data_IF_335374999972
#
_entry.id   IF_335374999972
#
_cell.length_a   1.000
_cell.length_b   1.000
_cell.length_c   1.000
_cell.angle_alpha   90.00
_cell.angle_beta   90.00
_cell.angle_gamma   90.00
#
_symmetry.space_group_name_H-M   'P 1'
#
loop_
_entity.id
_entity.type
_entity.pdbx_description
1 polymer ?
#
# COMPACT_ATOMS: atom_id res chain seq x y z
N UNK A 1 0.29 -13.59 19.88
CA UNK A 1 1.75 -12.82 19.89
C UNK A 1 1.11 -11.45 18.70
N UNK A 2 1.87 -10.49 19.39
CA UNK A 2 1.92 -9.37 18.50
C UNK A 2 3.12 -9.41 16.97
N UNK A 3 2.07 -9.50 15.94
CA UNK A 3 2.60 -10.06 15.05
C UNK A 3 3.53 -9.48 14.33
N UNK A 4 3.25 -7.56 14.60
CA UNK A 4 4.10 -6.86 14.08
C UNK A 4 5.10 -6.56 13.55
N UNK A 5 6.47 -7.50 14.29
CA UNK A 5 7.56 -7.40 13.85
C UNK A 5 7.99 -8.14 12.61
N UNK A 6 7.18 -9.05 12.35
CA UNK A 6 7.48 -9.79 11.15
C UNK A 6 6.56 -9.86 9.60
N UNK A 7 6.08 -9.01 9.78
CA UNK A 7 5.41 -8.06 8.73
C UNK A 7 6.07 -8.12 7.54
N UNK A 8 7.65 -7.69 7.49
CA UNK A 8 8.18 -7.51 6.56
C UNK A 8 8.41 -8.68 5.86
N UNK A 9 8.66 -9.99 6.96
CA UNK A 9 9.32 -11.01 5.88
C UNK A 9 8.13 -11.97 5.40
N UNK A 10 6.33 -11.75 5.83
CA UNK A 10 5.62 -12.50 5.26
C UNK A 10 5.27 -11.53 3.94
N UNK A 11 5.48 -10.62 3.91
CA UNK A 11 4.92 -9.62 3.27
C UNK A 11 5.99 -10.00 1.74
N UNK A 12 7.58 -10.12 2.01
CA UNK A 12 8.69 -10.43 1.10
C UNK A 12 8.62 -12.21 0.41
N UNK A 13 7.92 -12.55 1.43
CA UNK A 13 8.32 -14.11 0.84
C UNK A 13 6.48 -14.54 0.44
N UNK A 14 5.44 -13.64 0.75
CA UNK A 14 4.28 -14.30 -0.42
C UNK A 14 4.45 -12.93 -0.82
N UNK A 15 5.37 -12.31 -1.42
CA UNK A 15 5.08 -11.38 -2.82
C UNK A 15 5.11 -12.15 -3.69
N UNK A 16 5.78 -13.03 -4.59
CA UNK A 16 5.72 -13.77 -5.63
C UNK A 16 4.73 -14.77 -5.91
N UNK A 17 3.84 -15.24 -4.69
CA UNK A 17 2.36 -15.88 -4.69
C UNK A 17 1.70 -14.88 -4.81
N UNK A 18 1.78 -13.41 -4.28
CA UNK A 18 0.51 -12.44 -4.70
C UNK A 18 0.29 -12.26 -5.54
N UNK A 19 1.68 -11.98 -6.61
CA UNK A 19 2.06 -11.27 -7.84
C UNK A 19 1.54 -12.48 -8.97
N UNK A 20 0.88 -13.69 -8.27
CA UNK A 20 0.89 -15.38 -9.51
C UNK A 20 1.90 -15.82 -10.43
N UNK A 21 3.26 -15.34 -9.59
CA UNK A 21 4.34 -15.74 -10.52
C UNK A 21 4.55 -17.34 -9.90
N UNK A 22 4.23 -17.78 -8.67
CA UNK A 22 4.51 -18.97 -8.22
C UNK A 22 3.06 -19.29 -6.95
N UNK A 23 2.55 -20.76 -7.21
CA UNK A 23 2.02 -21.45 -6.69
C UNK A 23 1.84 -21.19 -4.96
N UNK A 24 3.21 -21.03 -4.92
CA UNK A 24 4.11 -20.73 -2.86
C UNK A 24 4.78 -20.33 -2.60
N UNK A 25 5.17 -20.27 -1.78
CA UNK A 25 6.80 -19.29 -1.11
C UNK A 25 7.51 -19.53 -1.48
N UNK A 26 8.16 -21.46 -1.30
CA UNK A 26 8.92 -22.28 -1.46
C UNK A 26 9.10 -22.52 -2.90
N UNK A 27 8.50 -22.14 -3.69
CA UNK A 27 8.40 -22.44 -5.22
C UNK A 27 9.65 -21.02 -6.07
N UNK A 28 9.77 -19.72 -4.58
CA UNK A 28 10.12 -18.61 -5.67
C UNK A 28 11.63 -18.97 -5.42
N UNK A 29 13.11 -19.14 -5.86
CA UNK A 29 14.19 -19.36 -5.60
C UNK A 29 15.17 -18.09 -5.02
N UNK A 30 14.51 -16.33 -5.46
CA UNK A 30 15.05 -15.30 -4.74
C UNK A 30 14.46 -14.62 -3.80
N UNK A 31 14.22 -15.93 -3.29
CA UNK A 31 13.66 -15.39 -1.73
C UNK A 31 14.43 -16.05 -0.46
N UNK A 32 14.40 -15.81 0.55
CA UNK A 32 14.91 -16.16 1.46
C UNK A 32 14.28 -17.34 2.18
N UNK A 33 13.40 -17.80 2.19
CA UNK A 33 12.01 -18.95 2.36
C UNK A 33 12.69 -20.07 2.24
N UNK A 34 13.37 -20.70 1.50
CA UNK A 34 13.81 -21.75 1.37
C UNK A 34 14.93 -21.85 2.43
N UNK A 35 15.95 -21.11 2.63
CA UNK A 35 16.30 -21.52 3.20
C UNK A 35 15.97 -20.94 5.03
N UNK A 36 15.43 -20.26 5.59
CA UNK A 36 14.78 -19.75 6.78
C UNK A 36 13.54 -20.98 6.93
N UNK A 37 12.80 -21.54 5.93
CA UNK A 37 11.59 -22.46 6.36
C UNK A 37 12.60 -24.17 6.02
N UNK A 38 13.23 -24.20 5.30
CA UNK A 38 13.67 -25.83 4.63
C UNK A 38 14.96 -25.95 5.04
N UNK A 39 15.91 -24.75 5.75
CA UNK A 39 17.33 -25.10 6.43
C UNK A 39 18.25 -25.03 4.95
N UNK A 40 17.55 -24.78 3.93
CA UNK A 40 18.51 -25.02 2.23
C UNK A 40 20.07 -24.01 2.47
N UNK A 41 21.15 -24.49 2.39
CA UNK A 41 22.32 -23.81 2.07
C UNK A 41 22.23 -22.64 1.02
N UNK A 42 22.41 -22.04 1.43
CA UNK A 42 22.59 -20.16 0.42
C UNK A 42 23.17 -19.16 1.24
N UNK A 43 24.51 -19.04 0.98
CA UNK A 43 25.84 -18.70 1.69
C UNK A 43 25.27 -17.02 1.36
N UNK A 44 24.45 -16.08 0.46
CA UNK A 44 24.28 -14.57 0.26
C UNK A 44 23.12 -14.30 1.35
N UNK A 45 22.11 -15.37 1.89
CA UNK A 45 21.42 -15.13 3.10
C UNK A 45 22.21 -14.98 4.86
N UNK A 46 21.95 -13.73 5.73
CA UNK A 46 22.35 -13.64 6.47
C UNK A 46 21.24 -13.62 7.47
N UNK A 47 21.04 -14.65 8.85
CA UNK A 47 19.94 -15.14 10.05
C UNK A 47 19.64 -13.64 10.60
N UNK A 48 18.86 -13.04 10.21
CA UNK A 48 18.63 -11.82 11.16
C UNK A 48 18.54 -12.31 12.53
N UNK A 49 18.41 -10.94 13.41
CA UNK A 49 17.69 -11.42 15.24
C UNK A 49 16.66 -11.54 15.39
N UNK A 50 15.68 -10.90 14.38
CA UNK A 50 14.31 -11.21 14.22
C UNK A 50 13.79 -12.76 14.39
N UNK A 51 14.73 -13.66 12.78
CA UNK A 51 14.53 -15.06 12.35
C UNK A 51 15.14 -15.79 14.00
N UNK A 52 16.21 -15.34 14.26
CA UNK A 52 16.90 -16.29 15.73
C UNK A 52 16.29 -16.02 16.80
N UNK A 53 15.12 -15.52 16.35
CA UNK A 53 14.27 -15.07 17.87
C UNK A 53 13.53 -16.01 17.44
N UNK A 54 12.90 -16.52 16.60
CA UNK A 54 11.98 -17.30 16.63
C UNK A 54 12.21 -19.01 17.04
N UNK A 55 13.00 -19.05 17.66
CA UNK A 55 13.57 -20.89 17.95
C UNK A 55 14.79 -20.68 18.95
N UNK A 56 15.09 -20.95 19.98
CA UNK A 56 16.32 -21.36 20.33
C UNK A 56 17.13 -22.48 19.59
N UNK A 57 16.76 -23.50 18.69
CA UNK A 57 17.21 -24.25 18.55
C UNK A 57 17.13 -24.12 16.87
N UNK A 58 18.31 -24.68 16.21
CA UNK A 58 18.25 -24.52 14.42
C UNK A 58 16.83 -25.70 14.04
N UNK A 59 15.97 -26.41 14.71
CA UNK A 59 14.85 -27.17 14.06
C UNK A 59 13.78 -26.53 14.91
N UNK A 60 13.63 -25.52 15.89
CA UNK A 60 12.56 -24.54 16.21
C UNK A 60 12.40 -23.03 15.27
N UNK A 61 13.54 -22.54 14.84
CA UNK A 61 13.66 -22.01 14.02
C UNK A 61 12.80 -22.05 12.44
N UNK A 62 13.30 -22.66 11.91
CA UNK A 62 12.37 -23.35 10.34
C UNK A 62 11.28 -23.89 11.02
N UNK A 63 10.63 -24.38 11.51
CA UNK A 63 9.22 -24.77 12.33
C UNK A 63 8.38 -23.55 12.26
N UNK A 64 8.94 -22.50 12.92
CA UNK A 64 8.09 -21.19 13.77
C UNK A 64 8.16 -20.66 12.37
N UNK A 65 9.31 -20.48 11.58
CA UNK A 65 9.18 -19.40 10.20
C UNK A 65 8.01 -20.32 9.51
N UNK A 66 8.25 -21.68 9.14
CA UNK A 66 6.59 -21.90 8.57
C UNK A 66 5.53 -21.58 9.11
N UNK A 67 5.55 -21.51 10.14
CA UNK A 67 4.03 -20.98 10.34
C UNK A 67 3.51 -19.63 10.64
N UNK A 68 4.77 -18.94 10.87
CA UNK A 68 4.89 -17.83 10.54
C UNK A 68 4.48 -17.15 8.93
N UNK A 69 5.03 -17.71 7.95
CA UNK A 69 4.64 -17.56 6.99
C UNK A 69 3.03 -17.96 6.17
N UNK A 70 2.64 -18.95 7.03
CA UNK A 70 1.75 -19.69 6.73
C UNK A 70 -0.19 -18.69 7.48
N UNK A 71 0.42 -18.19 8.46
CA UNK A 71 -0.57 -16.89 8.61
C UNK A 71 -0.90 -15.89 7.75
N UNK A 72 -2.16 -15.52 7.89
CA UNK A 72 -2.78 -14.80 7.03
C UNK A 72 -1.91 -12.87 7.03
N UNK A 73 -2.17 -12.38 6.15
CA UNK A 73 -1.44 -10.87 6.51
C UNK A 73 -2.47 -10.47 6.46
N UNK A 74 -2.68 -9.40 7.66
CA UNK A 74 -4.07 -8.33 7.40
C UNK A 74 -4.13 -7.16 6.23
N UNK A 75 -5.15 -7.09 5.23
CA UNK A 75 -5.03 -6.07 4.15
C UNK A 75 -4.86 -4.63 4.48
N UNK A 76 -4.76 -4.57 5.71
CA UNK A 76 -4.83 -2.78 6.21
C UNK A 76 -3.31 -2.70 5.90
N UNK A 77 -2.69 -4.00 7.12
CA UNK A 77 -1.22 -3.65 7.28
C UNK A 77 -0.59 -3.97 5.72
N UNK A 78 -0.78 -4.51 4.74
CA UNK A 78 -0.24 -4.86 3.87
C UNK A 78 -0.64 -3.23 2.88
N UNK A 79 -1.83 -2.62 2.90
CA UNK A 79 -1.84 -1.63 2.17
C UNK A 79 -1.49 -0.32 2.81
N UNK A 80 -1.01 -0.04 4.12
CA UNK A 80 -0.31 0.52 5.14
C UNK A 80 1.24 0.59 4.44
N UNK A 81 2.03 -0.63 4.62
CA UNK A 81 3.08 -0.82 4.20
C UNK A 81 3.59 -0.49 2.66
N UNK A 82 2.45 -0.99 1.68
CA UNK A 82 2.90 -0.98 0.46
C UNK A 82 2.31 0.66 0.28
N UNK A 83 1.90 1.96 0.53
CA UNK A 83 1.85 3.18 0.69
C UNK A 83 2.99 3.74 1.54
N UNK A 84 3.24 2.74 2.53
CA UNK A 84 5.08 3.66 2.74
C UNK A 84 6.00 3.82 2.10
N UNK A 85 6.11 2.21 1.55
CA UNK A 85 6.77 2.31 0.46
C UNK A 85 7.17 3.27 -1.08
N UNK A 86 6.12 2.76 -1.45
CA UNK A 86 5.57 3.47 -2.82
C UNK A 86 5.72 4.99 -2.90
N UNK A 87 5.72 5.48 -1.39
CA UNK A 87 5.79 7.01 -1.21
C UNK A 87 7.50 7.44 -0.65
N UNK A 88 7.99 5.82 -0.26
CA UNK A 88 9.57 6.19 0.01
C UNK A 88 9.91 7.01 1.24
N UNK A 89 8.62 6.68 2.22
CA UNK A 89 8.06 6.98 3.60
C UNK A 89 8.04 6.01 4.42
N UNK A 90 9.10 6.22 5.62
CA UNK A 90 8.95 5.27 6.92
C UNK A 90 7.67 4.74 7.51
N UNK A 91 7.47 3.31 7.49
CA UNK A 91 6.77 2.95 8.17
C UNK A 91 7.09 2.20 9.40
N UNK A 92 6.04 2.55 10.18
CA UNK A 92 6.21 2.09 11.87
C UNK A 92 5.77 3.16 12.74
N UNK A 93 5.63 3.18 14.13
CA UNK A 93 5.38 4.11 15.25
C UNK A 93 5.17 5.30 15.18
N UNK A 94 4.38 6.14 15.59
CA UNK A 94 4.70 7.94 15.22
C UNK A 94 6.06 8.56 16.03
N UNK A 95 6.22 7.87 17.04
CA UNK A 95 7.94 8.12 17.79
C UNK A 95 8.78 7.84 16.83
N UNK A 96 8.80 6.68 16.10
CA UNK A 96 9.86 6.39 14.74
C UNK A 96 9.77 6.93 13.56
N UNK A 97 8.27 8.04 13.45
CA UNK A 97 8.51 8.55 12.30
C UNK A 97 9.26 9.73 12.85
N UNK A 98 8.74 10.40 13.83
CA UNK A 98 9.00 11.45 14.12
C UNK A 98 10.24 11.49 14.45
N UNK A 99 11.19 10.69 14.98
CA UNK A 99 12.29 10.31 15.39
C UNK A 99 13.24 10.95 13.48
N UNK A 100 12.64 9.40 12.92
CA UNK A 100 13.47 9.88 11.12
C UNK A 100 13.43 11.54 10.41
N UNK A 101 11.82 12.20 11.15
CA UNK A 101 11.60 13.45 10.40
C UNK A 101 12.46 14.25 10.88
N UNK A 102 12.75 14.37 12.12
CA UNK A 102 13.92 14.89 12.84
C UNK A 102 15.39 14.74 12.13
N UNK A 103 15.89 13.46 12.29
CA UNK A 103 17.02 13.30 11.32
C UNK A 103 17.17 13.74 9.66
N UNK A 104 16.37 13.83 9.27
CA UNK A 104 16.19 13.89 7.83
C UNK A 104 15.72 15.05 7.17
N UNK A 105 14.93 15.96 7.85
CA UNK A 105 14.28 17.32 7.56
C UNK A 105 13.22 16.11 6.41
N UNK A 106 12.72 15.09 6.60
CA UNK A 106 11.82 14.74 5.23
C UNK A 106 10.74 14.46 5.49
N UNK A 107 9.63 14.74 5.13
CA UNK A 107 8.33 14.43 5.37
C UNK A 107 7.93 12.96 5.48
N UNK A 108 7.89 12.41 6.73
CA UNK A 108 7.83 10.61 6.80
C UNK A 108 6.31 10.10 6.65
N UNK A 109 5.00 11.32 6.51
CA UNK A 109 3.62 10.77 6.42
C UNK A 109 3.14 10.53 5.16
N UNK A 110 2.54 9.38 4.81
CA UNK A 110 2.19 9.03 3.24
C UNK A 110 1.29 10.39 3.06
N UNK A 111 0.88 10.91 2.19
CA UNK A 111 -0.09 11.63 1.20
C UNK A 111 -0.83 11.29 0.26
N UNK A 112 -2.36 11.85 0.58
CA UNK A 112 -2.73 11.54 -1.02
C UNK A 112 -2.21 11.30 -2.08
N UNK A 113 -2.64 10.79 -3.13
CA UNK A 113 -2.24 10.96 -4.35
C UNK A 113 -2.88 11.82 -5.05
N UNK A 114 -2.15 12.70 -6.10
CA UNK A 114 -2.76 14.14 -6.82
C UNK A 114 -2.03 15.16 -6.13
N UNK A 115 -2.48 16.30 -7.17
CA UNK A 115 -2.34 17.60 -7.02
C UNK A 115 -2.70 17.92 -5.54
N UNK A 116 -2.65 18.94 -4.76
CA UNK A 116 -3.45 19.50 -3.81
C UNK A 116 -4.34 20.22 -4.70
N UNK A 117 -5.52 20.19 -4.06
CA UNK A 117 -7.07 21.39 -4.74
C UNK A 117 -6.36 22.65 -4.66
N UNK A 118 -6.77 23.43 -5.77
CA UNK A 118 -6.35 24.84 -5.56
C UNK A 118 -7.66 25.17 -4.53
N UNK A 119 -6.77 26.20 -3.75
CA UNK A 119 -7.70 26.97 -2.68
C UNK A 119 -8.93 27.47 -3.46
N UNK A 120 -9.56 27.87 -4.68
CA UNK A 120 -10.07 28.25 -5.40
C UNK A 120 -11.62 27.97 -5.63
N UNK A 121 -11.20 26.37 -5.80
CA UNK A 121 -11.88 25.35 -6.11
C UNK A 121 -12.24 24.62 -5.35
N UNK A 122 -12.73 24.71 -4.34
CA UNK A 122 -12.97 24.30 -2.64
C UNK A 122 -14.34 24.56 -2.48
N UNK A 123 -15.00 23.78 -2.63
CA UNK A 123 -16.76 24.75 -2.91
C UNK A 123 -17.72 25.00 -0.89
N UNK A 124 -16.09 24.68 -0.85
CA UNK A 124 -16.65 24.55 0.86
C UNK A 124 -17.57 23.27 1.73
N UNK A 125 -18.02 23.43 2.86
CA UNK A 125 -19.29 22.52 3.17
C UNK A 125 -20.37 22.88 2.16
N UNK A 126 -20.66 21.75 1.32
CA UNK A 126 -22.38 21.65 1.00
C UNK A 126 -23.39 21.67 2.21
N UNK A 127 -23.74 23.42 1.73
CA UNK A 127 -25.52 23.91 2.55
C UNK A 127 -26.04 22.86 1.99
N UNK A 128 -26.53 21.85 2.91
CA UNK A 128 -27.78 21.30 2.78
C UNK A 128 -29.23 21.94 2.34
N UNK A 129 -29.48 22.96 2.78
CA UNK A 129 -30.41 24.07 2.40
C UNK A 129 -30.57 25.17 1.55
N UNK A 130 -29.47 25.60 1.24
CA UNK A 130 -29.05 26.63 -0.10
C UNK A 130 -29.86 26.04 -1.50
N UNK A 131 -29.87 24.48 -1.51
CA UNK A 131 -30.83 24.48 -2.81
C UNK A 131 -32.33 24.87 -3.17
N UNK A 132 -33.10 25.77 -2.78
CA UNK A 132 -34.11 26.27 -2.68
C UNK A 132 -34.67 27.47 -2.40
N UNK A 133 -33.79 28.35 -2.24
CA UNK A 133 -34.33 29.59 -2.76
C UNK A 133 -33.71 30.43 -3.65
N UNK A 134 -34.95 30.73 -4.86
CA UNK A 134 -35.01 31.66 -5.39
C UNK A 134 -34.08 31.39 -7.21
N UNK A 135 -35.33 32.16 -8.10
CA UNK A 135 -35.00 32.46 -9.39
C UNK A 135 -34.22 32.04 -10.41
N UNK A 136 -35.26 31.56 -11.05
CA UNK A 136 -34.88 31.34 -12.81
C UNK A 136 -34.50 32.68 -13.41
N UNK A 137 -34.07 33.35 -13.50
CA UNK A 137 -34.33 34.34 -14.28
C UNK A 137 -32.93 33.71 -15.72
N UNK A 138 -34.11 33.57 -16.90
CA UNK A 138 -33.51 33.03 -18.11
C UNK A 138 -32.35 34.06 -18.77
N UNK A 139 -31.00 33.82 -18.59
CA UNK A 139 -29.99 34.83 -19.14
C UNK A 139 -30.06 34.17 -20.65
N UNK A 140 -30.57 34.25 -21.61
CA UNK A 140 -29.88 34.20 -22.85
C UNK A 140 -28.74 34.42 -23.34
N UNK A 141 -27.48 33.08 -24.09
CA UNK A 141 -26.17 33.54 -23.94
C UNK A 141 -26.05 34.51 -25.39
N UNK A 142 -25.00 35.09 -24.96
CA UNK A 142 -24.45 36.08 -26.20
C UNK A 142 -24.20 35.03 -27.18
N UNK A 143 -24.15 36.04 -28.37
CA UNK A 143 -23.73 35.31 -29.68
C UNK A 143 -22.06 35.14 -30.06
N UNK A 144 -22.00 33.63 -29.88
CA UNK A 144 -20.55 33.65 -30.17
C UNK A 144 -19.65 32.54 -30.59
N UNK A 145 -20.08 31.38 -29.12
CA UNK A 145 -19.53 29.89 -29.12
C UNK A 145 -20.53 28.71 -29.95
N UNK A 146 -19.40 28.29 -30.31
CA UNK A 146 -19.57 27.00 -31.26
C UNK A 146 -19.06 26.26 -29.93
N UNK A 147 -20.59 25.17 -30.25
CA UNK A 147 -20.45 23.90 -28.81
C UNK A 147 -20.02 22.80 -29.81
N UNK A 148 -18.72 22.55 -29.07
CA UNK A 148 -18.26 21.19 -29.87
C UNK A 148 -18.85 20.48 -28.64
N UNK A 149 -19.69 19.13 -29.10
CA UNK A 149 -20.46 17.94 -28.45
C UNK A 149 -20.12 17.24 -28.65
N UNK A 150 -20.24 16.44 -27.47
CA UNK A 150 -19.38 15.17 -27.41
C UNK A 150 -19.79 13.89 -28.13
N UNK A 151 -18.96 13.36 -29.09
CA UNK A 151 -19.64 11.88 -29.38
C UNK A 151 -19.74 11.14 -28.51
N UNK A 152 -21.16 10.75 -28.41
CA UNK A 152 -21.29 10.05 -27.71
C UNK A 152 -21.43 8.36 -29.04
N UNK A 153 -20.66 7.42 -28.95
CA UNK A 153 -20.25 5.94 -29.37
C UNK A 153 -21.77 4.34 -28.85
N UNK A 154 -22.37 4.23 -29.82
CA UNK A 154 -22.95 3.39 -29.21
C UNK A 154 -23.36 2.68 -30.88
N UNK A 155 -23.69 1.10 -30.78
CA UNK A 155 -22.69 0.14 -31.47
C UNK A 155 -23.44 0.22 -33.19
N UNK A 156 -22.70 -0.73 -33.69
CA UNK A 156 -23.16 -0.87 -34.98
C UNK A 156 -23.24 -2.61 -34.82
N UNK A 157 -24.61 -3.30 -34.82
CA UNK A 157 -24.61 -4.86 -35.33
C UNK A 157 -24.96 -4.82 -36.89
N UNK A 158 -24.04 -5.80 -37.19
CA UNK A 158 -24.69 -6.81 -38.04
C UNK A 158 -24.14 -7.92 -37.93
#
# INVERSE_FOLDING_TARGET
MNLTPFLGYRYIELNPVRAGRVPGAREYPWSSHARNAYGSHDPGVTPHVAYLRLGSTDDERPRAYRQLIAEALDPQDTADLRAHTQQQRVWGSDRLRAQIEALTQRATTVRPRGRPRSPENDPGPIDPVAWGREHVAKQDPPRGSCWVLKRKLHPRSR
#
